data_IF_722669921773
#
_entry.id   IF_722669921773
#
_cell.length_a   1.000
_cell.length_b   1.000
_cell.length_c   1.000
_cell.angle_alpha   90.00
_cell.angle_beta   90.00
_cell.angle_gamma   90.00
#
_symmetry.space_group_name_H-M   'P 1'
#
loop_
_entity.id
_entity.type
_entity.pdbx_description
1 polymer ?
#
# COMPACT_ATOMS: atom_id res chain seq x y z
N UNK A 1 34.33 10.57 1.30
CA UNK A 1 33.47 10.32 1.68
C UNK A 1 32.69 8.86 1.67
N UNK A 2 32.24 8.06 3.06
CA UNK A 2 32.01 6.60 2.92
C UNK A 2 30.44 6.65 3.06
N UNK A 3 29.63 6.51 2.19
CA UNK A 3 28.26 6.72 2.67
C UNK A 3 27.67 5.31 2.29
N UNK A 4 26.52 4.94 3.38
CA UNK A 4 25.91 3.44 3.63
C UNK A 4 24.27 3.58 3.11
N UNK A 5 23.98 3.29 2.67
CA UNK A 5 21.98 3.41 2.55
C UNK A 5 21.41 1.81 2.71
N UNK A 6 20.70 2.15 3.37
CA UNK A 6 19.44 1.06 3.82
C UNK A 6 18.39 1.30 2.87
N UNK A 7 18.05 0.33 1.93
CA UNK A 7 16.58 0.52 1.29
C UNK A 7 16.35 -1.25 0.57
N UNK A 8 14.89 -1.36 0.97
CA UNK A 8 14.12 -2.36 0.22
C UNK A 8 13.66 -2.47 -1.10
N UNK A 9 14.46 -1.15 -1.67
CA UNK A 9 14.18 -1.13 -3.12
C UNK A 9 15.14 -0.47 -3.94
N UNK A 10 16.26 -1.11 -3.92
CA UNK A 10 17.24 -0.45 -4.54
C UNK A 10 17.49 -0.01 -5.93
N UNK A 11 16.53 0.17 -6.80
CA UNK A 11 15.89 1.26 -7.47
C UNK A 11 14.98 2.24 -7.83
N UNK A 12 15.07 2.99 -8.86
CA UNK A 12 14.57 4.62 -8.86
C UNK A 12 13.91 4.20 -10.60
N UNK A 13 12.68 5.02 -10.38
CA UNK A 13 11.50 4.91 -11.46
C UNK A 13 12.13 5.82 -12.76
N UNK A 14 12.19 4.40 -13.85
CA UNK A 14 12.77 5.36 -15.06
C UNK A 14 14.58 5.16 -15.19
N UNK A 15 15.13 4.97 -14.37
CA UNK A 15 16.57 5.20 -14.13
C UNK A 15 17.46 4.28 -13.25
N UNK A 16 16.44 2.63 -13.20
CA UNK A 16 16.96 1.48 -12.93
C UNK A 16 18.03 1.36 -11.47
N UNK A 17 18.89 0.62 -11.13
CA UNK A 17 19.10 0.64 -9.65
C UNK A 17 20.22 1.56 -9.29
N UNK A 18 20.40 1.62 -8.09
CA UNK A 18 20.78 2.76 -7.29
C UNK A 18 22.65 2.87 -7.53
N UNK A 19 23.07 1.48 -8.45
CA UNK A 19 24.01 1.47 -8.54
C UNK A 19 24.48 1.13 -10.02
N UNK A 20 23.48 1.78 -11.01
CA UNK A 20 23.55 1.70 -12.39
C UNK A 20 23.56 3.14 -13.34
N UNK A 21 24.92 2.85 -14.18
CA UNK A 21 25.07 4.34 -15.08
C UNK A 21 25.91 5.46 -14.42
N UNK A 22 26.69 6.47 -15.19
CA UNK A 22 27.05 7.33 -14.89
C UNK A 22 27.18 8.25 -14.22
N UNK A 23 25.43 8.64 -13.01
CA UNK A 23 24.98 8.93 -12.25
C UNK A 23 24.49 7.92 -11.22
N UNK A 24 24.94 6.61 -10.95
CA UNK A 24 25.00 5.93 -9.63
C UNK A 24 25.03 7.08 -8.29
N UNK A 25 24.34 6.36 -7.56
CA UNK A 25 24.71 7.06 -5.94
C UNK A 25 25.22 5.91 -4.98
N UNK A 26 25.46 5.00 -5.53
CA UNK A 26 26.36 3.60 -4.54
C UNK A 26 27.25 3.10 -5.73
N UNK A 27 28.53 3.07 -5.19
CA UNK A 27 29.09 1.62 -5.94
C UNK A 27 28.73 0.21 -5.99
N UNK A 28 28.10 0.13 -4.98
CA UNK A 28 28.07 -1.65 -4.63
C UNK A 28 26.47 -1.75 -4.05
N UNK A 29 25.88 -2.63 -4.00
CA UNK A 29 24.71 -3.80 -3.30
C UNK A 29 25.22 -4.54 -2.98
N UNK A 30 25.01 -4.63 -1.29
CA UNK A 30 24.71 -5.50 -1.09
C UNK A 30 23.27 -6.24 -0.49
N UNK A 31 22.93 -7.33 -1.07
CA UNK A 31 21.87 -8.18 -0.86
C UNK A 31 22.03 -9.73 0.13
N UNK A 32 21.66 -9.35 1.62
CA UNK A 32 22.86 -10.66 2.22
C UNK A 32 21.73 -11.82 1.84
N UNK A 33 20.56 -11.42 2.00
CA UNK A 33 19.02 -12.25 1.60
C UNK A 33 17.93 -12.06 0.66
N UNK A 34 17.41 -13.04 -0.24
CA UNK A 34 16.46 -13.09 -1.18
C UNK A 34 15.33 -12.82 -0.28
N UNK A 35 14.10 -12.08 -0.90
CA UNK A 35 12.47 -12.80 -0.86
C UNK A 35 12.20 -13.98 -0.14
N UNK A 36 12.99 -14.98 -1.61
CA UNK A 36 12.59 -15.93 -1.85
C UNK A 36 13.34 -17.32 -0.33
N UNK A 37 14.26 -17.04 -0.52
CA UNK A 37 14.94 -17.67 1.21
C UNK A 37 13.84 -17.12 2.45
N UNK A 38 13.95 -15.38 2.45
CA UNK A 38 13.07 -15.37 4.09
C UNK A 38 11.27 -16.14 3.53
N UNK A 39 10.98 -16.62 2.50
CA UNK A 39 9.67 -17.43 2.08
C UNK A 39 9.87 -18.05 2.81
N UNK A 40 10.79 -19.14 1.83
CA UNK A 40 10.92 -20.47 2.99
C UNK A 40 11.77 -21.00 3.79
N UNK A 41 11.98 -19.88 4.39
CA UNK A 41 12.09 -19.62 6.10
C UNK A 41 11.41 -19.16 7.34
N UNK A 42 10.77 -18.97 6.60
CA UNK A 42 9.05 -18.67 7.29
C UNK A 42 9.16 -17.50 8.29
N UNK A 43 10.02 -16.42 7.57
CA UNK A 43 10.25 -15.34 7.95
C UNK A 43 9.56 -14.18 7.33
N UNK A 44 8.94 -14.46 5.99
CA UNK A 44 7.68 -13.93 5.60
C UNK A 44 6.32 -14.56 5.22
N UNK A 45 5.60 -14.26 5.07
CA UNK A 45 3.69 -14.80 4.52
C UNK A 45 4.11 -14.85 3.54
N UNK A 46 3.34 -15.42 2.25
CA UNK A 46 3.16 -15.51 0.82
C UNK A 46 2.17 -14.40 0.85
N UNK A 47 1.93 -13.81 -0.17
CA UNK A 47 1.00 -13.27 -0.70
C UNK A 47 0.39 -13.46 -2.10
N UNK A 48 -0.95 -14.04 -1.33
CA UNK A 48 -1.80 -14.44 -2.41
C UNK A 48 -2.86 -13.61 -3.39
N UNK A 49 -2.20 -12.97 -4.25
CA UNK A 49 -2.43 -11.80 -5.39
C UNK A 49 -4.05 -12.33 -6.11
N UNK A 50 -5.36 -11.54 -5.92
CA UNK A 50 -6.55 -12.01 -5.67
C UNK A 50 -6.76 -10.74 -7.15
N UNK A 51 -6.93 -11.61 -8.39
CA UNK A 51 -7.21 -10.31 -9.77
C UNK A 51 -8.98 -9.86 -9.12
N UNK A 52 -9.34 -8.80 -9.20
CA UNK A 52 -10.11 -7.71 -8.99
C UNK A 52 -11.17 -7.79 -10.49
N UNK A 53 -12.44 -8.17 -10.46
CA UNK A 53 -12.98 -7.76 -11.51
C UNK A 53 -13.43 -6.20 -12.09
N UNK A 54 -13.40 -5.63 -10.78
CA UNK A 54 -13.58 -4.05 -10.78
C UNK A 54 -11.78 -3.47 -11.43
N UNK A 55 -11.92 -3.13 -12.68
CA UNK A 55 -11.00 -2.56 -13.02
C UNK A 55 -10.85 -0.48 -13.00
N UNK A 56 -10.17 -0.21 -12.51
CA UNK A 56 -9.95 0.98 -12.60
C UNK A 56 -9.72 1.84 -14.31
N UNK A 57 -10.00 2.58 -14.70
CA UNK A 57 -9.89 3.33 -15.42
C UNK A 57 -8.72 4.55 -15.35
N UNK A 58 -7.89 4.44 -15.77
CA UNK A 58 -6.45 5.21 -16.07
C UNK A 58 -6.17 5.62 -17.23
N UNK A 59 -7.77 5.26 -18.24
CA UNK A 59 -7.02 6.15 -19.70
C UNK A 59 -7.05 7.81 -19.71
N UNK A 60 -6.54 8.05 -20.43
CA UNK A 60 -6.21 9.39 -20.29
C UNK A 60 -5.41 10.53 -19.45
N UNK A 61 -4.98 9.52 -18.29
CA UNK A 61 -4.00 10.10 -17.08
C UNK A 61 -2.76 10.46 -17.12
N UNK A 62 -2.28 11.65 -17.35
CA UNK A 62 -1.19 11.83 -17.97
C UNK A 62 0.10 11.65 -16.62
N UNK A 63 0.95 11.57 -17.09
CA UNK A 63 2.03 11.12 -16.76
C UNK A 63 3.67 12.46 -16.52
N UNK A 64 3.87 12.49 -15.49
CA UNK A 64 4.99 13.11 -15.44
C UNK A 64 5.86 12.12 -14.51
N UNK A 65 7.84 12.45 -14.70
CA UNK A 65 8.71 11.57 -14.52
C UNK A 65 8.48 10.09 -14.41
N UNK A 66 7.85 9.54 -15.03
CA UNK A 66 7.09 7.65 -15.62
C UNK A 66 6.15 7.34 -14.60
N UNK A 67 5.76 8.36 -13.69
CA UNK A 67 4.64 8.03 -12.72
C UNK A 67 3.28 8.85 -12.86
N UNK A 68 2.03 7.84 -13.07
CA UNK A 68 0.66 9.21 -12.89
C UNK A 68 0.47 10.35 -11.98
N UNK A 69 0.02 11.73 -12.42
CA UNK A 69 0.23 12.64 -12.18
C UNK A 69 -1.35 12.58 -10.91
N UNK A 70 -0.68 12.75 -9.64
CA UNK A 70 -1.46 11.80 -8.63
C UNK A 70 -3.25 12.74 -8.54
N UNK A 71 -3.20 14.04 -9.00
CA UNK A 71 -4.31 15.18 -8.87
C UNK A 71 -5.19 14.52 -10.05
N UNK A 72 -4.77 14.08 -11.05
CA UNK A 72 -5.27 13.37 -12.03
C UNK A 72 -5.79 12.38 -12.11
N UNK A 73 -5.17 11.56 -11.87
CA UNK A 73 -5.58 9.90 -11.32
C UNK A 73 -6.57 9.74 -10.17
N UNK A 74 -6.34 10.58 -9.10
CA UNK A 74 -7.41 11.02 -7.81
C UNK A 74 -8.84 11.48 -8.57
N UNK A 75 -8.92 11.98 -9.68
CA UNK A 75 -10.12 12.50 -10.63
C UNK A 75 -10.27 11.17 -11.67
N UNK A 76 -9.78 10.33 -12.13
CA UNK A 76 -10.11 9.48 -12.86
C UNK A 76 -10.78 7.81 -12.37
N UNK A 77 -10.73 8.01 -11.09
CA UNK A 77 -10.56 6.91 -10.21
C UNK A 77 -11.33 6.80 -9.13
N UNK A 78 -11.58 8.40 -8.88
CA UNK A 78 -12.38 8.56 -7.50
C UNK A 78 -13.74 9.14 -7.82
N UNK A 79 -14.86 7.95 -8.48
CA UNK A 79 -16.04 8.46 -8.47
C UNK A 79 -16.79 7.18 -7.48
N UNK A 80 -18.15 7.73 -7.41
CA UNK A 80 -19.55 6.89 -6.27
C UNK A 80 -19.61 5.74 -6.99
N UNK A 81 -19.98 5.32 -7.95
CA UNK A 81 -20.01 4.16 -8.85
C UNK A 81 -18.70 3.26 -8.48
N UNK A 82 -17.62 3.84 -8.30
CA UNK A 82 -16.16 3.02 -8.68
C UNK A 82 -15.95 2.60 -7.27
N UNK A 83 -16.04 3.49 -6.09
CA UNK A 83 -16.19 3.04 -4.91
C UNK A 83 -16.98 2.38 -4.32
N UNK A 84 -17.83 2.21 -4.80
CA UNK A 84 -18.85 1.20 -4.06
C UNK A 84 -18.56 0.68 -4.71
N UNK A 85 -18.61 -0.52 -6.01
CA UNK A 85 -18.38 -1.86 -6.63
C UNK A 85 -16.68 -1.63 -6.49
N UNK A 86 -16.13 -1.10 -5.60
CA UNK A 86 -14.66 -1.50 -5.28
C UNK A 86 -14.74 -2.30 -4.09
N UNK A 87 -15.39 -1.34 -2.63
CA UNK A 87 -15.73 -1.68 -1.42
C UNK A 87 -16.71 -2.85 -1.48
N UNK A 88 -17.19 -2.94 -2.53
CA UNK A 88 -18.46 -4.53 -2.33
C UNK A 88 -16.97 -5.63 -2.54
N UNK A 89 -16.43 -5.43 -3.54
CA UNK A 89 -15.69 -6.20 -4.34
C UNK A 89 -14.22 -6.31 -3.29
N UNK A 90 -13.87 -5.68 -2.17
CA UNK A 90 -12.91 -6.17 -1.45
C UNK A 90 -13.77 -6.50 -0.07
N UNK A 91 -14.84 -6.63 0.61
CA UNK A 91 -15.61 -6.87 1.40
C UNK A 91 -16.14 -8.54 1.15
N UNK A 92 -16.42 -8.84 -0.15
CA UNK A 92 -16.43 -10.18 -0.87
C UNK A 92 -15.31 -11.12 -0.36
N UNK A 93 -13.95 -10.53 -1.30
CA UNK A 93 -12.63 -11.27 -1.05
C UNK A 93 -12.08 -11.38 -0.11
N UNK A 94 -11.87 -9.86 0.62
CA UNK A 94 -11.35 -10.50 2.17
C UNK A 94 -12.27 -11.23 3.29
N UNK A 95 -13.52 -11.15 3.21
CA UNK A 95 -13.57 -12.48 4.08
C UNK A 95 -14.08 -11.95 5.25
N UNK A 96 -13.52 -13.03 6.32
CA UNK A 96 -13.20 -13.03 7.34
C UNK A 96 -12.25 -12.49 8.29
N UNK A 97 -11.08 -12.27 7.20
CA UNK A 97 -9.98 -11.07 7.73
C UNK A 97 -9.98 -9.71 8.19
N UNK A 98 -9.32 -9.59 9.51
CA UNK A 98 -9.55 -8.84 10.53
C UNK A 98 -8.91 -7.65 10.02
N UNK A 99 -7.76 -7.01 9.37
CA UNK A 99 -6.38 -6.44 9.39
C UNK A 99 -6.46 -5.72 7.88
N UNK A 100 -7.15 -4.48 7.64
CA UNK A 100 -7.45 -4.40 5.82
C UNK A 100 -6.52 -3.12 5.92
N UNK A 101 -5.33 -3.13 5.27
CA UNK A 101 -4.83 -1.80 4.76
C UNK A 101 -4.73 -1.38 3.05
N UNK A 102 -5.70 -0.37 2.97
CA UNK A 102 -5.70 0.40 1.93
C UNK A 102 -5.14 1.75 1.05
N UNK A 103 -4.69 1.32 0.30
CA UNK A 103 -3.90 2.44 -0.08
C UNK A 103 -4.25 3.38 -1.51
N UNK A 104 -4.90 4.31 -1.41
CA UNK A 104 -5.37 5.11 -2.06
C UNK A 104 -5.13 6.11 -2.65
N UNK A 105 -5.35 7.17 -3.86
CA UNK A 105 -4.83 8.02 -4.85
C UNK A 105 -4.27 8.89 -4.35
N UNK A 106 -5.61 9.30 -3.43
CA UNK A 106 -5.47 10.86 -2.72
C UNK A 106 -6.41 10.53 -1.37
N UNK A 107 -6.25 11.90 -0.59
CA UNK A 107 -6.72 11.99 0.54
C UNK A 107 -8.33 12.02 0.51
N UNK A 108 -8.95 12.62 -0.71
CA UNK A 108 -10.24 12.68 -0.84
C UNK A 108 -10.70 10.83 -0.74
N UNK A 109 -10.05 10.42 -1.80
CA UNK A 109 -10.34 8.88 -2.29
C UNK A 109 -10.40 8.15 -0.98
N UNK A 110 -9.17 8.43 -0.26
CA UNK A 110 -8.88 7.37 0.93
C UNK A 110 -10.19 8.15 2.01
N UNK A 111 -11.33 9.32 1.93
CA UNK A 111 -12.24 9.49 2.63
C UNK A 111 -13.39 8.91 1.81
N UNK A 112 -13.68 8.62 1.05
CA UNK A 112 -14.88 8.39 0.26
C UNK A 112 -15.02 6.60 0.62
N UNK A 113 -13.44 6.23 0.22
CA UNK A 113 -13.55 4.84 0.54
C UNK A 113 -13.64 4.60 1.95
N UNK A 114 -13.42 5.35 3.23
CA UNK A 114 -13.36 4.80 4.53
C UNK A 114 -15.01 4.73 4.72
N UNK A 115 -15.87 6.29 4.05
CA UNK A 115 -17.37 6.40 4.08
C UNK A 115 -18.13 5.26 3.45
N UNK A 116 -17.54 4.59 2.45
CA UNK A 116 -18.17 3.88 1.72
C UNK A 116 -18.21 2.46 2.50
N UNK A 117 -17.12 2.02 3.23
CA UNK A 117 -16.77 0.82 4.00
C UNK A 117 -17.23 1.01 5.02
N UNK A 118 -17.79 2.51 5.77
CA UNK A 118 -18.94 2.49 7.31
C UNK A 118 -19.92 2.32 6.54
N UNK A 119 -20.41 2.52 5.51
CA UNK A 119 -21.67 2.54 5.37
C UNK A 119 -21.88 0.88 4.74
N UNK A 120 -20.96 0.16 4.89
CA UNK A 120 -21.58 -1.20 4.72
C UNK A 120 -21.04 -2.00 5.73
N UNK A 121 -21.20 -1.87 6.92
CA UNK A 121 -20.83 -1.59 8.15
C UNK A 121 -19.44 -2.33 8.75
N UNK A 122 -18.04 -1.55 7.84
CA UNK A 122 -16.94 -2.04 8.18
C UNK A 122 -16.10 -0.92 8.85
N UNK A 123 -16.01 -1.24 9.97
CA UNK A 123 -15.21 -0.39 10.98
C UNK A 123 -14.33 -0.07 10.53
N UNK A 124 -13.82 1.42 10.11
CA UNK A 124 -12.76 1.87 9.07
C UNK A 124 -12.57 3.21 9.33
N UNK A 125 -10.94 3.60 9.24
CA UNK A 125 -10.60 5.19 9.53
C UNK A 125 -9.89 5.57 8.51
N UNK A 126 -9.25 6.68 8.42
CA UNK A 126 -8.31 7.64 7.23
C UNK A 126 -7.89 7.81 7.46
N UNK A 127 -6.15 7.64 7.61
CA UNK A 127 -4.88 8.45 7.69
C UNK A 127 -4.18 8.90 7.01
N UNK A 128 -3.70 10.27 6.81
CA UNK A 128 -3.55 11.55 6.29
C UNK A 128 -2.53 11.29 6.58
N UNK A 129 -1.91 12.62 5.80
CA UNK A 129 -0.49 13.52 6.08
C UNK A 129 -1.26 14.74 6.82
N UNK A 130 -1.99 15.02 7.24
CA UNK A 130 -2.59 16.04 7.72
C UNK A 130 -3.37 15.52 8.96
N UNK A 131 -3.41 14.28 9.69
CA UNK A 131 -3.30 13.71 10.83
C UNK A 131 -2.46 14.12 11.80
N UNK A 132 -3.35 14.58 12.59
CA UNK A 132 -2.43 15.03 14.34
C UNK A 132 -2.10 13.84 14.30
N UNK A 133 -0.35 13.54 15.02
CA UNK A 133 0.16 12.58 15.78
C UNK A 133 -0.64 11.64 16.60
N UNK A 134 -1.20 12.42 17.35
CA UNK A 134 -2.18 12.10 18.38
C UNK A 134 -2.85 11.02 18.71
N UNK A 135 -3.76 11.39 17.63
CA UNK A 135 -4.65 10.80 16.51
C UNK A 135 -4.52 9.71 15.51
N UNK A 136 -3.00 9.94 15.28
CA UNK A 136 -2.33 8.88 14.17
C UNK A 136 -2.41 7.77 15.21
N UNK A 137 -1.54 7.87 16.32
CA UNK A 137 -1.29 6.91 17.09
C UNK A 137 -2.39 5.96 17.67
N UNK A 138 -3.19 6.64 18.14
CA UNK A 138 -4.72 6.04 18.30
C UNK A 138 -5.34 5.16 17.97
N UNK A 139 -5.43 5.47 16.17
CA UNK A 139 -6.34 4.71 14.96
C UNK A 139 -4.75 3.78 14.84
N UNK A 140 -3.88 3.68 14.90
CA UNK A 140 -3.04 2.96 15.00
C UNK A 140 -3.07 2.06 15.79
N UNK A 141 -3.46 2.28 16.87
CA UNK A 141 -3.07 1.16 18.12
C UNK A 141 -4.66 0.77 18.49
N UNK A 142 -5.69 1.24 17.66
CA UNK A 142 -7.28 0.96 17.11
C UNK A 142 -7.12 -0.47 16.63
N UNK A 143 -6.04 -0.23 14.72
CA UNK A 143 -6.27 -1.13 14.35
C UNK A 143 -5.20 -2.54 14.75
N UNK A 144 -4.33 -1.65 15.49
CA UNK A 144 -3.32 -3.02 16.08
C UNK A 144 -4.46 -4.19 17.11
N UNK A 145 -5.65 -3.28 17.82
CA UNK A 145 -6.40 -4.00 18.64
C UNK A 145 -7.48 -4.84 17.74
N UNK A 146 -7.53 -4.04 16.35
CA UNK A 146 -8.69 -5.24 15.91
C UNK A 146 -9.94 -4.13 16.29
N UNK A 147 -9.89 -3.27 16.65
CA UNK A 147 -11.05 -2.09 16.77
C UNK A 147 -11.65 -1.62 15.68
N UNK A 148 -10.54 -1.23 14.79
CA UNK A 148 -10.70 -1.22 13.47
C UNK A 148 -10.40 -1.92 12.61
N UNK A 149 -10.88 -2.61 11.56
CA UNK A 149 -11.04 -3.19 10.39
C UNK A 149 -10.28 -2.97 9.74
N UNK A 150 -10.25 -1.32 8.81
CA UNK A 150 -9.65 -1.15 7.54
C UNK A 150 -9.23 -0.12 7.85
N UNK A 151 -8.00 0.09 7.83
CA UNK A 151 -7.63 1.72 7.81
C UNK A 151 -7.32 2.31 6.31
N UNK A 152 -7.67 3.40 5.46
CA UNK A 152 -7.41 4.04 4.48
C UNK A 152 -6.53 4.76 4.44
N UNK A 153 -5.36 4.97 3.68
CA UNK A 153 -4.78 5.84 3.41
C UNK A 153 -4.22 6.43 2.13
N UNK A 154 -3.57 7.30 2.26
CA UNK A 154 -3.02 8.41 0.81
C UNK A 154 -1.54 8.98 1.38
N UNK A 155 -0.32 8.17 0.54
CA UNK A 155 1.10 8.15 0.73
C UNK A 155 1.78 8.65 2.19
N UNK A 156 0.84 7.98 3.31
CA UNK A 156 1.31 7.99 4.56
C UNK A 156 2.17 6.54 5.12
N UNK A 157 1.39 5.46 4.29
CA UNK A 157 2.25 4.48 5.64
C UNK A 157 2.28 3.50 3.94
N UNK A 158 3.40 4.20 3.33
CA UNK A 158 4.06 3.14 2.48
C UNK A 158 5.64 3.25 3.34
N UNK A 159 6.08 4.51 3.87
CA UNK A 159 6.97 3.81 4.82
C UNK A 159 7.50 4.43 6.72
N UNK A 160 7.52 3.29 7.09
CA UNK A 160 7.75 3.56 8.67
C UNK A 160 6.32 3.34 9.82
N UNK A 161 5.53 2.55 8.56
CA UNK A 161 4.18 2.16 9.42
C UNK A 161 4.36 0.52 9.79
N UNK A 162 3.95 0.25 11.31
CA UNK A 162 4.39 -1.09 11.41
C UNK A 162 3.24 -1.77 12.28
N UNK A 163 2.35 -2.29 10.97
CA UNK A 163 1.68 -2.96 11.43
C UNK A 163 1.58 -4.81 10.98
N UNK A 164 2.12 -5.82 11.70
CA UNK A 164 2.56 -6.90 11.66
C UNK A 164 1.63 -7.75 11.05
N UNK A 165 0.22 -7.66 11.82
CA UNK A 165 -1.35 -8.54 11.64
C UNK A 165 -1.79 -7.72 10.47
N UNK A 166 -1.61 -7.17 9.44
CA UNK A 166 -2.14 -6.49 7.88
C UNK A 166 -2.42 -7.87 7.28
N UNK A 167 -3.50 -8.59 7.19
CA UNK A 167 -3.85 -9.65 6.37
C UNK A 167 -4.69 -9.51 5.00
N UNK A 168 -4.93 -8.29 4.72
CA UNK A 168 -5.25 -7.71 3.51
C UNK A 168 -4.83 -6.61 2.73
N UNK A 169 -3.81 -6.19 1.81
CA UNK A 169 -3.52 -5.07 1.22
C UNK A 169 -4.29 -4.99 -0.05
N UNK A 170 -4.86 -3.70 -0.11
CA UNK A 170 -5.80 -3.49 -1.16
C UNK A 170 -4.75 -1.47 -2.06
N UNK A 171 -4.63 -2.43 -3.21
CA UNK A 171 -4.51 -1.07 -4.27
C UNK A 171 -5.22 -0.41 -4.82
N UNK A 172 -5.73 1.02 -4.27
CA UNK A 172 -6.62 1.59 -4.59
C UNK A 172 -5.84 2.72 -5.70
N UNK A 173 -4.52 2.52 -5.77
CA UNK A 173 -3.65 3.69 -6.42
C UNK A 173 -2.95 2.61 -7.30
N UNK A 174 -3.31 3.11 -8.53
CA UNK A 174 -2.42 2.76 -10.14
C UNK A 174 -0.96 2.99 -9.58
N UNK A 175 -0.10 2.41 -10.06
CA UNK A 175 1.24 3.18 -10.13
C UNK A 175 2.13 2.32 -11.29
N UNK A 176 2.97 3.11 -11.80
CA UNK A 176 3.87 2.42 -12.56
C UNK A 176 5.12 2.45 -11.94
N UNK A 177 5.40 2.70 -10.37
CA UNK A 177 6.55 2.59 -9.68
C UNK A 177 6.93 1.21 -9.02
N UNK A 178 7.69 -0.08 -9.74
CA UNK A 178 8.03 -1.05 -8.59
C UNK A 178 8.01 -0.82 -7.52
N UNK A 179 9.31 0.52 -7.03
CA UNK A 179 9.45 0.75 -5.96
C UNK A 179 8.25 0.76 -4.89
N UNK A 180 7.60 1.64 -5.32
CA UNK A 180 5.80 1.85 -4.92
C UNK A 180 5.10 0.34 -4.41
N UNK A 181 4.98 -0.25 -5.57
CA UNK A 181 4.22 -1.25 -5.50
C UNK A 181 4.59 -2.53 -4.24
N UNK A 182 6.49 -2.50 -4.35
CA UNK A 182 6.98 -3.74 -3.54
C UNK A 182 6.33 -3.18 -1.71
N UNK A 183 6.48 -1.90 -1.97
CA UNK A 183 6.47 -1.30 -0.46
C UNK A 183 4.90 -1.68 0.15
N UNK A 184 3.77 -1.20 -0.73
CA UNK A 184 2.73 -1.63 -0.82
C UNK A 184 2.43 -3.10 -0.03
N UNK A 185 2.69 -3.64 -1.43
CA UNK A 185 2.89 -4.93 -0.75
C UNK A 185 3.28 -6.10 -0.15
N UNK A 186 4.44 -5.47 0.15
CA UNK A 186 5.55 -5.78 1.38
C UNK A 186 4.60 -5.20 3.00
N UNK A 187 3.81 -4.91 3.39
CA UNK A 187 2.69 -4.50 3.87
C UNK A 187 2.12 -6.08 4.84
N UNK A 188 1.92 -6.49 3.41
CA UNK A 188 1.45 -7.92 3.64
C UNK A 188 2.34 -9.45 3.90
N UNK A 189 3.41 -9.16 3.88
CA UNK A 189 4.03 -10.04 3.91
C UNK A 189 4.48 -10.75 5.49
N UNK A 190 4.59 -10.00 6.36
CA UNK A 190 4.79 -10.42 7.39
C UNK A 190 3.64 -11.51 7.82
N UNK A 191 4.64 -12.54 8.58
CA UNK A 191 3.74 -13.60 9.47
C UNK A 191 3.14 -13.27 10.59
N UNK A 192 1.68 -13.94 10.34
CA UNK A 192 0.65 -13.86 11.40
C UNK A 192 0.28 -14.54 12.61
N UNK A 193 0.19 -14.07 13.30
CA UNK A 193 -0.80 -15.61 14.30
C UNK A 193 -2.25 -16.10 13.82
N UNK A 194 -2.73 -15.52 13.39
CA UNK A 194 -3.79 -15.92 13.37
C UNK A 194 -4.58 -16.02 11.67
N UNK A 195 -3.92 -16.16 10.65
CA UNK A 195 -4.18 -16.88 9.52
C UNK A 195 -2.65 -17.84 8.72
N UNK A 196 -2.95 -18.97 8.19
CA UNK A 196 -2.34 -19.39 7.46
C UNK A 196 -1.97 -18.84 6.39
#
# INVERSE_FOLDING_TARGET
LRVIGLTATPYRLGQGMLTDGDDALFSDLIEPVSIEELLFKHYLAPLRSKQTSTKLDVSGVKKRGGEFIESELAKAIDTDMGNQQAVEEIIRRAGDRQSWLLFCSGVAHAEHIRDELRAQGVTAECLTGGTPKRQREEMIAAFKAKEIRALTNANVLTTGFDAPDTDVVVMLRPTMSPALYVQMAGRGLRPKSHTD
#
